data_IF_774619861185
#
_entry.id   IF_774619861185
#
_cell.length_a   1.000
_cell.length_b   1.000
_cell.length_c   1.000
_cell.angle_alpha   90.00
_cell.angle_beta   90.00
_cell.angle_gamma   90.00
#
_symmetry.space_group_name_H-M   'P 1'
#
loop_
_entity.id
_entity.type
_entity.pdbx_description
1 polymer ?
#
# COMPACT_ATOMS: atom_id res chain seq x y z
N UNK A 1 14.75 -7.36 81.56
CA UNK A 1 16.49 -7.42 81.26
C UNK A 1 16.24 -8.82 81.07
N UNK A 2 16.45 -9.57 79.99
CA UNK A 2 16.92 -11.19 79.92
C UNK A 2 18.16 -11.30 80.13
N UNK A 3 19.11 -11.98 80.96
CA UNK A 3 20.25 -12.13 81.29
C UNK A 3 20.73 -13.56 79.78
N UNK A 4 21.57 -12.44 78.74
CA UNK A 4 21.51 -13.62 77.31
C UNK A 4 23.31 -14.64 77.88
N UNK A 5 22.68 -15.07 78.15
CA UNK A 5 23.83 -16.93 78.97
C UNK A 5 24.89 -16.79 77.98
N UNK A 6 25.88 -17.30 78.62
CA UNK A 6 27.37 -17.39 78.43
C UNK A 6 27.48 -18.61 77.22
N UNK A 7 26.41 -19.41 77.88
CA UNK A 7 26.46 -20.23 76.38
C UNK A 7 26.00 -20.15 75.19
N UNK A 8 24.99 -19.27 74.68
CA UNK A 8 24.95 -18.16 73.82
C UNK A 8 26.11 -17.99 72.93
N UNK A 9 27.27 -17.17 73.82
CA UNK A 9 28.40 -16.68 72.96
C UNK A 9 28.93 -17.47 72.18
N UNK A 10 29.23 -18.94 73.64
CA UNK A 10 30.18 -20.15 72.67
C UNK A 10 29.47 -20.80 71.81
N UNK A 11 28.29 -20.53 71.64
CA UNK A 11 27.88 -21.15 70.08
C UNK A 11 27.63 -20.48 68.67
N UNK A 12 27.51 -18.86 69.12
CA UNK A 12 27.63 -17.87 68.01
C UNK A 12 29.31 -17.83 67.58
N UNK A 13 30.57 -17.84 68.48
CA UNK A 13 32.09 -18.47 68.44
C UNK A 13 32.61 -19.30 67.71
N UNK A 14 31.74 -20.23 68.21
CA UNK A 14 31.65 -22.14 67.37
C UNK A 14 30.95 -21.66 65.79
N UNK A 15 30.25 -21.26 65.34
CA UNK A 15 29.96 -20.99 64.48
C UNK A 15 30.32 -20.14 63.02
N UNK A 16 30.96 -18.95 64.13
CA UNK A 16 31.57 -18.20 63.22
C UNK A 16 33.07 -18.74 62.66
N UNK A 17 33.73 -19.51 63.74
CA UNK A 17 35.07 -20.43 63.89
C UNK A 17 34.53 -21.50 62.50
N UNK A 18 33.07 -22.17 62.33
CA UNK A 18 33.10 -23.12 61.29
C UNK A 18 32.56 -22.43 59.95
N UNK A 19 32.42 -20.94 59.77
CA UNK A 19 32.40 -20.44 58.18
C UNK A 19 33.78 -20.33 57.95
N UNK A 20 34.64 -19.45 58.87
CA UNK A 20 36.17 -19.08 58.48
C UNK A 20 36.54 -20.43 57.55
N UNK A 21 36.52 -20.96 58.44
CA UNK A 21 37.30 -22.34 57.97
C UNK A 21 36.72 -23.02 56.46
N UNK A 22 35.82 -22.68 55.83
CA UNK A 22 34.76 -22.83 55.00
C UNK A 22 35.18 -22.20 53.67
N UNK A 23 35.07 -20.48 54.35
CA UNK A 23 35.08 -19.30 52.88
C UNK A 23 36.49 -18.99 53.09
N UNK A 24 37.61 -19.75 53.51
CA UNK A 24 39.10 -19.53 53.46
C UNK A 24 39.44 -17.95 54.17
N UNK A 25 38.43 -17.38 55.16
CA UNK A 25 38.94 -16.26 55.48
C UNK A 25 39.53 -16.78 57.29
N UNK A 26 40.64 -15.96 57.79
CA UNK A 26 41.53 -16.64 58.89
C UNK A 26 41.51 -16.13 59.90
N UNK A 27 40.64 -14.98 60.05
CA UNK A 27 40.68 -14.15 61.72
C UNK A 27 39.27 -13.50 61.48
N UNK A 28 39.08 -14.12 62.85
CA UNK A 28 37.80 -13.82 64.05
C UNK A 28 38.13 -13.09 64.93
N UNK A 29 37.67 -11.26 65.06
CA UNK A 29 38.10 -10.48 66.12
C UNK A 29 36.83 -11.05 67.28
N UNK A 30 37.72 -11.58 68.23
CA UNK A 30 36.71 -11.96 69.25
C UNK A 30 36.38 -10.92 70.04
N UNK A 31 37.14 -10.16 70.54
CA UNK A 31 36.58 -8.43 70.97
C UNK A 31 35.54 -8.13 70.05
N UNK A 32 35.54 -7.69 68.96
CA UNK A 32 34.61 -7.45 68.37
C UNK A 32 32.92 -8.02 68.73
N UNK A 33 33.32 -9.68 68.06
CA UNK A 33 32.09 -10.33 68.95
C UNK A 33 31.11 -10.44 70.25
N UNK A 34 32.15 -9.89 71.07
CA UNK A 34 31.85 -9.32 72.49
C UNK A 34 31.30 -8.40 72.94
N UNK A 35 31.39 -7.29 71.80
CA UNK A 35 30.82 -5.98 71.70
C UNK A 35 29.79 -6.11 71.03
N UNK A 36 29.70 -7.03 70.09
CA UNK A 36 28.44 -7.07 69.15
C UNK A 36 27.32 -7.64 70.20
N UNK A 37 27.81 -9.15 71.07
CA UNK A 37 26.39 -9.43 71.85
C UNK A 37 26.47 -8.57 72.59
N UNK A 38 27.17 -7.88 73.27
CA UNK A 38 26.87 -6.93 74.83
C UNK A 38 26.10 -5.97 74.30
N UNK A 39 26.03 -5.02 73.20
CA UNK A 39 25.11 -3.67 72.36
C UNK A 39 23.80 -4.92 71.99
N UNK A 40 23.23 -6.30 71.93
CA UNK A 40 22.52 -6.67 71.55
C UNK A 40 22.32 -6.92 70.40
N UNK A 41 23.47 -6.79 69.23
CA UNK A 41 22.91 -7.07 67.74
C UNK A 41 22.91 -8.86 67.70
N UNK A 42 21.97 -8.82 66.74
CA UNK A 42 21.61 -10.19 66.41
C UNK A 42 21.95 -11.19 65.31
N UNK A 43 22.91 -11.94 65.90
CA UNK A 43 23.57 -12.87 64.52
C UNK A 43 23.03 -13.39 63.40
N UNK A 44 21.56 -13.52 63.77
CA UNK A 44 21.13 -14.21 62.84
C UNK A 44 20.41 -13.59 61.52
N UNK A 45 20.39 -12.09 61.74
CA UNK A 45 20.52 -11.42 60.63
C UNK A 45 21.44 -11.34 59.44
N UNK A 46 21.90 -12.11 59.67
CA UNK A 46 23.56 -12.14 58.36
C UNK A 46 22.97 -13.31 57.96
N UNK A 47 22.49 -14.43 58.38
CA UNK A 47 21.62 -15.36 57.60
C UNK A 47 20.49 -15.05 56.70
N UNK A 48 20.17 -14.48 57.16
CA UNK A 48 18.74 -13.69 56.48
C UNK A 48 19.36 -12.79 55.41
N UNK A 49 20.35 -12.24 55.37
CA UNK A 49 21.36 -11.46 54.40
C UNK A 49 21.54 -12.09 53.43
N UNK A 50 21.66 -13.54 53.36
CA UNK A 50 22.86 -14.79 52.46
C UNK A 50 21.68 -15.26 51.70
N UNK A 51 20.35 -15.43 52.55
CA UNK A 51 18.86 -15.79 51.81
C UNK A 51 18.45 -14.42 50.79
N UNK A 52 18.75 -13.60 51.37
CA UNK A 52 17.95 -12.34 50.36
C UNK A 52 19.13 -12.19 48.98
N UNK A 53 20.22 -12.49 49.35
CA UNK A 53 21.21 -12.82 47.93
C UNK A 53 21.08 -13.60 47.08
N UNK A 54 20.66 -14.79 47.90
CA UNK A 54 20.30 -16.06 46.81
C UNK A 54 19.01 -15.44 46.17
N UNK A 55 17.86 -15.04 47.09
CA UNK A 55 16.57 -14.70 46.17
C UNK A 55 16.74 -13.91 45.41
N UNK A 56 17.50 -12.88 45.12
CA UNK A 56 17.87 -11.47 44.54
C UNK A 56 18.76 -12.46 42.99
N UNK A 57 19.58 -13.31 43.36
CA UNK A 57 20.20 -13.94 42.68
C UNK A 57 19.05 -15.22 41.57
N UNK A 58 18.11 -15.33 42.32
CA UNK A 58 17.48 -16.66 41.37
C UNK A 58 16.37 -15.65 40.50
N UNK A 59 15.97 -14.50 40.99
CA UNK A 59 15.02 -13.44 40.34
C UNK A 59 15.71 -12.72 39.21
N UNK A 60 16.86 -12.73 39.38
CA UNK A 60 17.92 -12.20 38.22
C UNK A 60 18.28 -13.50 36.90
N UNK A 61 18.09 -14.83 37.36
CA UNK A 61 18.31 -15.58 36.35
C UNK A 61 17.11 -16.05 35.66
N UNK A 62 15.88 -16.15 36.48
CA UNK A 62 14.37 -15.82 35.97
C UNK A 62 14.20 -14.40 34.74
N UNK A 63 14.94 -13.76 34.71
CA UNK A 63 14.65 -12.16 34.26
C UNK A 63 15.81 -12.47 33.21
N UNK A 64 16.53 -13.22 33.12
CA UNK A 64 17.51 -13.53 32.26
C UNK A 64 16.65 -14.66 30.88
N UNK A 65 16.49 -15.48 31.62
CA UNK A 65 15.54 -16.74 31.21
C UNK A 65 14.31 -16.16 30.11
N UNK A 66 13.78 -15.16 30.65
CA UNK A 66 12.65 -14.69 30.53
C UNK A 66 12.65 -13.77 28.95
N UNK A 67 14.04 -13.28 29.17
CA UNK A 67 14.77 -11.78 27.74
C UNK A 67 15.10 -13.09 26.54
N UNK A 68 16.18 -14.14 27.21
CA UNK A 68 16.15 -15.12 26.28
C UNK A 68 14.83 -15.81 25.41
N UNK A 69 13.97 -16.23 26.24
CA UNK A 69 13.14 -16.74 25.05
C UNK A 69 12.13 -15.71 24.51
N UNK A 70 12.11 -14.16 25.03
CA UNK A 70 11.48 -13.07 24.08
C UNK A 70 12.95 -12.88 22.67
N UNK A 71 14.05 -13.12 22.95
CA UNK A 71 14.68 -12.59 21.70
C UNK A 71 14.34 -14.10 21.20
N UNK A 72 14.73 -15.16 21.15
CA UNK A 72 15.00 -16.23 20.21
C UNK A 72 13.60 -16.21 19.89
N UNK A 73 11.99 -15.68 20.66
CA UNK A 73 10.71 -15.44 19.90
C UNK A 73 10.19 -14.64 18.63
N UNK A 74 11.64 -13.90 18.99
CA UNK A 74 11.94 -12.66 18.26
C UNK A 74 12.53 -12.66 16.85
N UNK A 75 14.06 -13.62 16.84
CA UNK A 75 14.68 -14.08 16.40
C UNK A 75 13.70 -14.97 15.13
N UNK A 76 12.59 -15.60 15.54
CA UNK A 76 12.52 -16.57 14.92
C UNK A 76 11.33 -15.82 13.75
N UNK A 77 10.20 -14.78 14.46
CA UNK A 77 9.51 -14.06 13.91
C UNK A 77 10.46 -13.25 12.68
N UNK A 78 11.36 -12.98 12.87
CA UNK A 78 12.32 -12.14 12.07
C UNK A 78 12.86 -12.87 10.63
N UNK A 79 13.50 -14.12 11.19
CA UNK A 79 14.02 -15.48 10.04
C UNK A 79 12.87 -15.80 9.72
N UNK A 80 11.53 -15.70 10.11
CA UNK A 80 10.23 -16.66 9.21
C UNK A 80 10.01 -15.16 8.23
N UNK A 81 10.04 -13.69 8.66
CA UNK A 81 9.33 -12.53 8.03
C UNK A 81 10.36 -12.65 6.50
N UNK A 82 12.01 -12.76 7.25
CA UNK A 82 12.66 -12.81 6.03
C UNK A 82 12.98 -13.82 4.99
N UNK A 83 12.36 -15.48 5.35
CA UNK A 83 12.06 -15.88 4.61
C UNK A 83 10.97 -15.78 3.49
N UNK A 84 9.71 -14.90 4.03
CA UNK A 84 9.01 -14.74 3.49
C UNK A 84 9.12 -13.63 2.65
N UNK A 85 10.10 -12.92 2.67
CA UNK A 85 10.57 -11.32 1.85
C UNK A 85 11.43 -12.09 1.25
N UNK A 86 12.17 -13.20 1.20
CA UNK A 86 12.88 -13.85 0.28
C UNK A 86 12.08 -14.65 -0.89
N UNK A 87 11.26 -15.18 -0.50
CA UNK A 87 10.00 -16.08 -1.32
C UNK A 87 9.27 -14.99 -1.94
N UNK A 88 8.78 -13.99 -1.58
CA UNK A 88 8.30 -13.23 -2.45
C UNK A 88 9.05 -12.14 -3.15
N UNK A 89 10.58 -12.09 -2.96
CA UNK A 89 11.37 -11.52 -3.73
C UNK A 89 11.57 -12.57 -5.29
N UNK A 90 11.71 -13.74 -4.77
CA UNK A 90 11.83 -14.79 -5.74
C UNK A 90 10.41 -15.11 -6.74
N UNK A 91 9.18 -14.78 -6.54
CA UNK A 91 8.27 -15.14 -6.94
C UNK A 91 7.86 -14.32 -7.62
N UNK A 92 8.65 -12.22 -7.04
CA UNK A 92 8.46 -11.89 -7.89
C UNK A 92 9.72 -11.37 -9.59
N UNK A 93 10.71 -12.04 -9.38
CA UNK A 93 11.60 -12.69 -10.07
C UNK A 93 11.30 -14.25 -11.31
N UNK A 94 10.55 -14.71 -10.64
CA UNK A 94 10.00 -15.90 -11.43
C UNK A 94 8.37 -15.64 -12.26
N UNK A 95 7.94 -14.55 -11.77
CA UNK A 95 6.86 -13.90 -13.12
C UNK A 95 7.28 -14.08 -14.06
N UNK A 96 6.87 -14.41 -15.35
CA UNK A 96 6.91 -14.20 -16.60
C UNK A 96 6.74 -12.44 -16.98
N UNK A 97 7.85 -12.44 -17.55
CA UNK A 97 8.00 -11.26 -17.99
C UNK A 97 6.68 -10.69 -19.06
N UNK A 98 5.93 -9.43 -19.12
CA UNK A 98 4.34 -9.85 -19.67
C UNK A 98 4.92 -9.53 -20.62
N UNK A 99 5.20 -10.67 -21.48
CA UNK A 99 5.29 -10.69 -23.19
C UNK A 99 4.21 -10.21 -23.75
N UNK A 100 3.43 -10.37 -23.30
CA UNK A 100 1.85 -9.66 -23.96
C UNK A 100 1.75 -8.19 -24.23
N UNK A 101 2.13 -7.73 -23.30
CA UNK A 101 2.55 -6.21 -22.96
C UNK A 101 3.80 -5.57 -24.23
N UNK A 102 4.71 -6.46 -24.22
CA UNK A 102 5.96 -5.66 -25.26
C UNK A 102 5.49 -5.80 -26.75
N UNK A 103 4.84 -7.25 -26.84
CA UNK A 103 4.25 -7.09 -28.32
C UNK A 103 3.30 -6.14 -29.15
N UNK A 104 2.27 -6.26 -28.09
CA UNK A 104 1.19 -5.05 -28.70
C UNK A 104 1.81 -4.03 -28.92
N UNK A 105 2.80 -3.21 -27.69
CA UNK A 105 3.42 -2.34 -27.94
C UNK A 105 4.35 -1.97 -29.47
N UNK A 106 5.07 -3.15 -29.54
CA UNK A 106 6.22 -3.10 -31.06
C UNK A 106 5.10 -3.30 -32.49
N UNK A 107 4.03 -3.95 -32.61
CA UNK A 107 3.04 -3.58 -33.61
C UNK A 107 2.69 -2.37 -33.82
N UNK A 108 2.49 -1.82 -32.78
CA UNK A 108 1.80 -0.32 -33.16
C UNK A 108 2.43 0.60 -33.11
N UNK A 109 3.99 0.50 -32.63
CA UNK A 109 5.12 1.26 -33.14
C UNK A 109 5.04 1.31 -34.23
N UNK A 110 5.31 -0.11 -35.17
CA UNK A 110 4.94 -0.77 -36.48
C UNK A 110 4.42 0.00 -37.30
N UNK A 111 2.95 0.39 -36.44
CA UNK A 111 1.98 0.89 -37.62
C UNK A 111 1.92 2.69 -37.28
N UNK A 112 2.45 3.05 -36.00
CA UNK A 112 2.63 4.59 -36.14
C UNK A 112 3.85 4.29 -37.15
N UNK A 113 4.90 4.26 -37.45
CA UNK A 113 6.15 4.41 -38.17
C UNK A 113 5.58 4.33 -39.43
N UNK A 114 4.48 3.47 -39.79
CA UNK A 114 4.13 2.88 -41.13
C UNK A 114 3.09 4.11 -41.51
N UNK A 115 2.51 4.47 -40.73
CA UNK A 115 1.58 5.65 -41.20
C UNK A 115 2.68 7.24 -41.12
N UNK A 116 3.54 7.12 -40.49
CA UNK A 116 4.36 8.44 -40.56
C UNK A 116 5.22 8.15 -41.56
N UNK A 117 5.68 7.15 -42.21
CA UNK A 117 6.82 7.10 -43.35
C UNK A 117 5.42 6.89 -44.51
N UNK A 118 4.52 6.66 -44.75
CA UNK A 118 3.47 7.17 -45.76
C UNK A 118 3.38 8.66 -46.00
N UNK A 119 3.13 9.21 -44.83
CA UNK A 119 3.38 10.71 -45.33
C UNK A 119 4.00 11.58 -45.79
N UNK A 120 5.48 10.73 -44.88
CA UNK A 120 7.07 11.31 -45.59
C UNK A 120 6.88 10.98 -47.13
N UNK A 121 6.59 9.63 -47.75
CA UNK A 121 6.43 8.96 -48.59
C UNK A 121 5.57 10.03 -49.80
N UNK A 122 4.57 10.55 -49.62
CA UNK A 122 3.38 11.53 -50.15
C UNK A 122 3.89 13.16 -50.10
N UNK A 123 4.59 13.13 -49.55
CA UNK A 123 5.42 14.82 -49.43
C UNK A 123 6.41 14.64 -50.31
N UNK A 124 7.54 13.79 -50.02
CA UNK A 124 8.26 13.18 -51.09
C UNK A 124 8.52 12.73 -52.46
N UNK A 125 7.41 12.69 -52.82
CA UNK A 125 6.68 12.02 -54.16
C UNK A 125 5.67 13.80 -54.54
N UNK A 126 5.31 14.34 -53.95
CA UNK A 126 4.64 16.13 -54.47
C UNK A 126 5.67 16.85 -54.77
N UNK A 127 7.67 17.19 -53.98
CA UNK A 127 8.23 17.50 -54.30
C UNK A 127 9.42 16.82 -55.51
N UNK A 128 9.12 15.41 -55.85
CA UNK A 128 9.92 15.23 -56.84
C UNK A 128 9.18 15.15 -58.48
N UNK A 129 8.00 15.24 -58.48
CA UNK A 129 7.09 15.52 -60.17
C UNK A 129 7.30 17.13 -60.70
N UNK A 130 8.21 18.40 -60.18
CA UNK A 130 8.26 19.25 -60.79
C UNK A 130 9.36 19.19 -61.53
N UNK A 131 8.70 18.25 -62.85
CA UNK A 131 9.41 19.04 -64.54
C UNK A 131 8.19 19.86 -65.42
N UNK A 132 8.62 20.76 -65.92
CA UNK A 132 8.30 22.15 -66.11
C UNK A 132 7.14 22.26 -67.89
N UNK A 133 7.38 21.23 -68.39
CA UNK A 133 6.35 20.96 -69.38
C UNK A 133 5.51 20.23 -70.11
N UNK A 134 4.28 19.28 -68.76
CA UNK A 134 3.15 19.09 -68.97
C UNK A 134 1.85 19.24 -68.30
N UNK A 135 2.03 20.60 -67.23
CA UNK A 135 1.28 21.17 -67.05
C UNK A 135 -0.33 21.74 -67.61
N UNK A 136 -0.62 21.64 -68.22
CA UNK A 136 -2.07 22.23 -68.90
C UNK A 136 -2.63 21.27 -69.47
N UNK A 137 -2.76 20.10 -70.36
CA UNK A 137 -3.93 19.33 -70.06
C UNK A 137 -4.02 17.95 -68.91
N UNK A 138 -3.21 17.68 -68.21
CA UNK A 138 -3.37 16.92 -66.96
C UNK A 138 -4.64 17.68 -66.06
N UNK A 139 -4.18 19.09 -65.70
CA UNK A 139 -4.95 20.14 -64.97
C UNK A 139 -6.74 20.19 -65.36
N UNK A 140 -6.82 19.88 -66.78
CA UNK A 140 -8.33 19.76 -67.23
C UNK A 140 -9.03 18.47 -66.98
N UNK A 141 -8.29 17.47 -67.35
CA UNK A 141 -8.68 16.14 -66.95
C UNK A 141 -9.09 15.99 -65.42
N UNK A 142 -7.99 16.39 -64.48
CA UNK A 142 -8.39 15.95 -62.72
C UNK A 142 -9.10 17.50 -61.91
N UNK A 143 -9.62 18.14 -63.01
CA UNK A 143 -10.96 19.38 -62.40
C UNK A 143 -12.11 18.08 -62.85
N UNK A 144 -12.26 17.50 -63.88
CA UNK A 144 -13.74 16.64 -63.94
C UNK A 144 -13.51 15.42 -63.24
N UNK A 145 -12.47 14.96 -62.44
CA UNK A 145 -12.92 14.33 -61.29
C UNK A 145 -13.08 14.76 -59.44
N UNK A 146 -13.15 15.46 -59.96
CA UNK A 146 -13.45 16.83 -58.85
C UNK A 146 -14.59 17.03 -58.07
N UNK A 147 -15.79 15.98 -58.63
CA UNK A 147 -16.63 16.05 -57.93
C UNK A 147 -17.32 14.59 -57.87
N UNK A 148 -16.06 13.87 -57.19
CA UNK A 148 -15.95 12.52 -56.29
C UNK A 148 -16.04 13.03 -55.17
N UNK A 149 -17.01 13.64 -54.73
CA UNK A 149 -17.88 14.10 -53.80
C UNK A 149 -16.69 14.39 -52.14
N UNK A 150 -17.00 15.60 -51.70
CA UNK A 150 -16.54 15.80 -50.49
C UNK A 150 -16.87 15.17 -49.18
N UNK A 151 -17.26 13.91 -49.17
CA UNK A 151 -17.77 12.66 -48.02
C UNK A 151 -16.13 12.52 -47.18
N UNK A 152 -17.60 13.00 -46.18
CA UNK A 152 -16.60 13.09 -44.79
C UNK A 152 -15.83 12.15 -44.73
N UNK A 153 -14.57 12.03 -44.25
CA UNK A 153 -13.55 11.08 -44.41
C UNK A 153 -13.36 10.56 -43.09
N UNK A 154 -13.64 9.42 -42.83
CA UNK A 154 -13.10 8.39 -41.18
C UNK A 154 -12.00 8.80 -41.15
N UNK A 155 -11.54 9.18 -39.72
CA UNK A 155 -10.38 9.18 -39.32
C UNK A 155 -9.82 7.88 -39.34
N UNK A 156 -8.53 7.90 -39.05
CA UNK A 156 -7.98 6.07 -38.86
C UNK A 156 -7.70 6.91 -37.37
N UNK A 157 -8.15 5.64 -36.64
CA UNK A 157 -7.25 5.51 -35.25
C UNK A 157 -7.18 3.90 -34.68
N UNK A 158 -6.52 4.11 -33.68
CA UNK A 158 -5.97 2.86 -32.74
C UNK A 158 -6.66 3.31 -31.34
N UNK A 159 -7.45 2.33 -30.77
CA UNK A 159 -8.18 2.36 -29.45
C UNK A 159 -7.70 1.03 -28.98
N UNK A 160 -7.22 1.33 -27.58
CA UNK A 160 -6.79 0.42 -26.58
C UNK A 160 -7.26 0.85 -25.05
N UNK A 161 -7.83 -0.68 -24.85
CA UNK A 161 -8.45 -0.64 -23.52
C UNK A 161 -7.48 -1.11 -22.51
N UNK A 162 -7.43 -0.51 -21.59
CA UNK A 162 -6.47 -0.83 -20.38
C UNK A 162 -7.23 -1.44 -19.71
N UNK A 163 -6.92 -3.01 -19.60
CA UNK A 163 -7.81 -3.77 -18.47
C UNK A 163 -6.91 -4.08 -17.25
N UNK A 164 -7.08 -4.52 -15.84
CA UNK A 164 -6.42 -4.90 -14.88
C UNK A 164 -7.07 -5.77 -14.22
N UNK A 165 -6.60 -5.97 -13.11
CA UNK A 165 -7.38 -6.62 -11.90
C UNK A 165 -6.86 -6.05 -10.71
N UNK A 166 -8.03 -5.83 -10.13
CA UNK A 166 -7.94 -5.52 -8.50
C UNK A 166 -7.69 -6.55 -7.89
N UNK A 167 -6.67 -6.29 -6.97
CA UNK A 167 -6.60 -7.49 -5.77
C UNK A 167 -6.63 -6.74 -4.37
N UNK A 168 -8.27 -6.85 -3.97
CA UNK A 168 -8.72 -6.41 -2.83
C UNK A 168 -8.80 -8.36 -1.61
N UNK A 169 -8.96 -7.35 -0.31
CA UNK A 169 -8.92 -8.27 0.22
C UNK A 169 -10.12 -9.49 -0.25
N UNK A 170 -11.64 -9.26 -0.77
CA UNK A 170 -12.06 -10.51 -0.77
C UNK A 170 -11.75 -10.97 -1.94
N UNK A 171 -10.99 -10.40 -3.07
CA UNK A 171 -10.46 -10.96 -4.01
C UNK A 171 -9.23 -11.78 -4.11
N UNK A 172 -8.37 -11.50 -3.11
CA UNK A 172 -7.55 -12.51 -2.37
C UNK A 172 -7.74 -13.75 -1.78
N UNK A 173 -9.22 -13.77 -1.37
CA UNK A 173 -9.56 -15.08 -0.56
C UNK A 173 -10.54 -15.89 -1.69
N UNK A 174 -10.69 -14.96 -2.94
CA UNK A 174 -11.53 -16.37 -3.81
C UNK A 174 -10.76 -16.71 -5.52
N UNK A 175 -9.61 -15.80 -5.43
CA UNK A 175 -9.34 -15.89 -6.88
C UNK A 175 -7.29 -16.15 -6.21
N UNK A 176 -6.75 -17.42 -7.00
CA UNK A 176 -5.15 -16.96 -6.92
C UNK A 176 -4.39 -16.98 -8.55
N UNK A 177 -3.77 -16.89 -8.49
CA UNK A 177 -2.82 -16.52 -9.55
C UNK A 177 -3.14 -17.31 -11.17
N UNK A 178 -3.37 -18.37 -10.64
CA UNK A 178 -3.72 -19.30 -11.94
C UNK A 178 -4.92 -18.72 -12.60
N UNK A 179 -6.14 -18.20 -11.47
CA UNK A 179 -7.91 -18.08 -11.69
C UNK A 179 -7.67 -16.50 -10.91
N UNK A 180 -7.29 -15.58 -11.56
CA UNK A 180 -7.34 -14.04 -11.59
C UNK A 180 -8.48 -13.82 -11.39
N UNK A 181 -8.78 -12.96 -10.67
CA UNK A 181 -10.11 -12.13 -10.87
C UNK A 181 -10.90 -11.38 -11.99
N UNK A 182 -12.07 -11.45 -12.18
CA UNK A 182 -12.46 -10.72 -13.38
C UNK A 182 -11.46 -9.40 -13.86
N UNK A 183 -11.03 -9.15 -14.81
CA UNK A 183 -10.96 -7.92 -15.12
C UNK A 183 -11.62 -6.59 -15.08
N UNK A 184 -11.05 -5.65 -15.06
CA UNK A 184 -12.02 -4.28 -15.52
C UNK A 184 -11.24 -3.27 -16.17
N UNK A 185 -12.17 -1.76 -16.57
CA UNK A 185 -11.77 -1.83 -17.25
C UNK A 185 -10.28 -0.59 -16.25
N UNK A 186 -9.40 -0.35 -16.41
CA UNK A 186 -8.69 1.00 -15.92
C UNK A 186 -8.73 2.05 -16.48
N UNK A 187 -8.80 1.87 -18.13
CA UNK A 187 -8.61 3.71 -18.52
C UNK A 187 -8.66 2.89 -20.11
N UNK A 188 -8.51 3.93 -21.03
CA UNK A 188 -8.48 3.95 -22.24
C UNK A 188 -7.25 5.33 -22.94
N UNK A 189 -6.91 4.06 -24.52
CA UNK A 189 -5.64 4.95 -24.61
C UNK A 189 -6.13 4.74 -26.13
N UNK A 190 -6.65 6.48 -26.59
CA UNK A 190 -6.90 6.71 -27.59
C UNK A 190 -5.17 7.63 -28.65
N UNK A 191 -5.36 6.94 -30.36
CA UNK A 191 -4.40 7.63 -31.13
C UNK A 191 -5.33 7.83 -32.21
N UNK A 192 -5.48 8.96 -32.61
CA UNK A 192 -6.54 9.26 -33.78
C UNK A 192 -5.59 9.94 -34.36
N UNK A 193 -5.73 9.69 -36.05
CA UNK A 193 -4.89 10.15 -37.13
C UNK A 193 -5.83 11.12 -37.90
N UNK A 194 -5.33 12.42 -37.88
CA UNK A 194 -5.72 13.54 -38.84
C UNK A 194 -4.61 14.29 -39.76
N UNK A 195 -4.11 12.96 -40.60
CA UNK A 195 -3.17 13.68 -41.29
C UNK A 195 -2.89 14.85 -42.47
N UNK A 196 -4.04 14.70 -43.43
CA UNK A 196 -4.37 15.48 -44.31
C UNK A 196 -5.68 16.59 -43.47
N UNK A 197 -5.17 17.04 -42.28
CA UNK A 197 -6.36 18.24 -41.61
C UNK A 197 -5.94 19.71 -42.45
N UNK A 198 -6.99 20.39 -42.94
CA UNK A 198 -7.02 21.48 -43.62
C UNK A 198 -5.90 22.77 -42.77
N UNK A 199 -6.71 22.45 -41.62
CA UNK A 199 -6.17 23.71 -40.51
C UNK A 199 -5.40 23.30 -39.62
N UNK A 200 -4.24 22.80 -39.79
CA UNK A 200 -3.26 22.08 -38.86
C UNK A 200 -3.50 23.03 -37.11
N UNK A 201 -3.52 24.31 -37.35
CA UNK A 201 -3.70 25.39 -36.29
C UNK A 201 -4.62 25.22 -35.06
N UNK A 202 -5.48 24.45 -35.73
CA UNK A 202 -7.05 24.13 -35.26
C UNK A 202 -6.74 22.72 -34.49
N UNK A 203 -6.67 22.06 -32.67
CA UNK A 203 -6.82 21.14 -32.23
C UNK A 203 -7.93 20.41 -32.10
N UNK A 204 -8.31 19.48 -32.44
CA UNK A 204 -9.21 18.60 -32.27
C UNK A 204 -9.67 18.64 -30.80
N UNK A 205 -11.25 18.39 -30.82
CA UNK A 205 -11.58 18.69 -29.19
C UNK A 205 -12.54 17.46 -29.04
N UNK A 206 -12.44 16.87 -27.93
CA UNK A 206 -13.51 15.69 -27.48
C UNK A 206 -14.34 16.62 -26.48
N UNK A 207 -15.55 15.77 -26.65
CA UNK A 207 -16.98 15.89 -25.64
C UNK A 207 -17.56 14.31 -25.20
N UNK A 208 -17.77 14.36 -23.64
CA UNK A 208 -18.62 13.20 -23.03
C UNK A 208 -19.94 13.52 -23.26
N UNK A 209 -20.71 12.66 -23.53
CA UNK A 209 -21.81 12.66 -24.01
C UNK A 209 -22.39 11.51 -23.56
N UNK A 210 -24.21 12.05 -22.94
CA UNK A 210 -24.31 10.16 -22.33
C UNK A 210 -24.78 9.12 -23.21
N UNK A 211 -24.71 8.22 -22.56
CA UNK A 211 -24.91 6.99 -23.97
C UNK A 211 -27.06 6.77 -23.85
N UNK A 212 -27.47 6.89 -24.52
CA UNK A 212 -29.12 7.13 -24.19
C UNK A 212 -29.85 5.67 -24.30
N UNK A 213 -28.78 4.66 -24.86
CA UNK A 213 -29.01 3.25 -25.23
C UNK A 213 -28.85 2.24 -23.24
N UNK A 214 -27.81 3.24 -22.62
CA UNK A 214 -27.32 2.71 -21.23
C UNK A 214 -28.33 2.77 -20.30
N UNK A 215 -29.34 1.77 -20.36
CA UNK A 215 -30.57 1.53 -19.25
C UNK A 215 -29.78 1.80 -17.78
N UNK A 216 -28.26 1.89 -17.58
CA UNK A 216 -28.16 2.05 -15.90
C UNK A 216 -26.97 3.29 -15.76
N UNK A 217 -26.82 3.69 -17.18
CA UNK A 217 -25.70 5.27 -16.53
C UNK A 217 -24.20 5.31 -16.96
N UNK A 218 -23.61 3.21 -16.74
CA UNK A 218 -22.77 3.13 -16.74
C UNK A 218 -21.60 3.12 -18.23
N UNK A 219 -22.17 3.47 -19.03
CA UNK A 219 -21.25 4.12 -20.37
C UNK A 219 -21.93 5.19 -20.71
N UNK A 220 -20.62 5.67 -21.39
CA UNK A 220 -20.78 6.98 -21.98
C UNK A 220 -20.16 7.32 -23.32
N UNK A 221 -20.12 8.25 -24.25
CA UNK A 221 -19.69 8.19 -25.55
C UNK A 221 -19.20 9.83 -25.44
N UNK A 222 -17.65 9.32 -25.76
CA UNK A 222 -16.98 9.96 -25.97
C UNK A 222 -16.65 10.18 -27.83
N UNK A 223 -17.26 11.53 -27.90
CA UNK A 223 -17.12 12.38 -29.53
C UNK A 223 -15.80 12.91 -29.67
N UNK A 224 -15.28 13.21 -30.70
CA UNK A 224 -14.32 13.82 -31.63
C UNK A 224 -14.53 14.31 -32.31
N UNK A 225 -14.06 15.66 -32.47
CA UNK A 225 -14.12 16.89 -33.58
C UNK A 225 -12.93 17.21 -34.06
N UNK A 226 -12.51 16.90 -35.42
CA UNK A 226 -11.30 17.26 -35.99
C UNK A 226 -11.22 18.99 -37.01
N UNK A 227 -12.60 18.72 -37.46
CA UNK A 227 -12.92 19.79 -39.07
C UNK A 227 -12.85 19.10 -39.71
N UNK A 228 -12.96 19.70 -41.42
CA UNK A 228 -12.91 18.99 -42.50
C UNK A 228 -11.53 18.70 -42.92
N UNK A 229 -11.41 17.66 -43.66
CA UNK A 229 -12.28 16.79 -44.31
C UNK A 229 -12.66 15.44 -43.21
N UNK A 230 -12.68 16.05 -41.83
CA UNK A 230 -12.62 14.57 -41.13
C UNK A 230 -13.99 14.48 -40.46
N UNK A 231 -14.79 13.51 -40.75
CA UNK A 231 -16.14 13.35 -40.01
C UNK A 231 -15.61 12.86 -38.28
N UNK A 232 -17.25 13.65 -37.89
CA UNK A 232 -16.63 13.39 -36.06
C UNK A 232 -16.88 11.54 -35.42
N UNK A 233 -15.74 11.20 -34.95
CA UNK A 233 -16.42 9.61 -34.10
C UNK A 233 -16.24 9.92 -33.11
N UNK A 234 -17.27 8.96 -32.57
CA UNK A 234 -17.80 8.20 -31.25
C UNK A 234 -17.47 7.07 -30.45
N UNK A 235 -16.74 7.11 -28.98
CA UNK A 235 -16.42 5.70 -28.75
C UNK A 235 -17.54 5.46 -27.68
N UNK A 236 -18.24 4.34 -27.23
CA UNK A 236 -18.55 3.80 -25.73
C UNK A 236 -17.75 3.48 -24.98
N UNK A 237 -17.39 4.16 -23.72
CA UNK A 237 -16.38 4.30 -22.99
C UNK A 237 -17.07 4.04 -21.38
N UNK A 238 -16.12 3.62 -20.57
CA UNK A 238 -17.09 3.58 -18.86
C UNK A 238 -17.20 4.63 -18.30
N UNK A 239 -18.44 5.15 -17.78
CA UNK A 239 -18.84 6.21 -17.14
C UNK A 239 -18.33 6.27 -15.67
N UNK A 240 -17.03 6.31 -15.99
CA UNK A 240 -15.72 6.66 -14.07
C UNK A 240 -15.57 8.04 -14.26
N UNK A 241 -14.67 8.35 -13.09
CA UNK A 241 -13.92 9.42 -13.30
C UNK A 241 -12.63 9.41 -13.65
N UNK A 242 -11.96 10.31 -14.28
CA UNK A 242 -10.72 10.30 -15.21
C UNK A 242 -10.11 11.14 -14.03
N UNK A 243 -8.19 9.76 -14.33
CA UNK A 243 -7.58 10.73 -13.57
C UNK A 243 -6.29 11.84 -14.62
N UNK A 244 -6.80 13.05 -14.05
CA UNK A 244 -5.98 14.25 -14.58
C UNK A 244 -4.51 13.92 -14.32
N UNK A 245 -3.99 13.27 -13.86
CA UNK A 245 -2.82 13.52 -13.29
C UNK A 245 -1.21 13.13 -14.17
N UNK A 246 -0.45 13.38 -14.70
CA UNK A 246 0.39 13.14 -15.65
C UNK A 246 1.14 12.06 -14.97
N UNK A 247 1.60 12.26 -13.42
CA UNK A 247 2.32 10.73 -13.24
C UNK A 247 1.75 9.57 -13.45
N UNK A 248 0.06 9.85 -13.21
CA UNK A 248 -0.91 8.39 -13.35
C UNK A 248 -1.12 8.04 -15.20
N UNK A 249 -0.26 8.60 -15.95
CA UNK A 249 -0.58 8.48 -17.32
C UNK A 249 -1.42 9.46 -18.56
N UNK A 250 -1.73 10.39 -17.62
CA UNK A 250 -2.65 11.34 -18.43
C UNK A 250 -1.91 11.78 -19.33
N UNK A 251 -2.29 11.65 -20.77
CA UNK A 251 -1.94 12.93 -21.58
C UNK A 251 -3.17 12.88 -22.60
N UNK A 252 -3.00 14.29 -23.15
CA UNK A 252 -3.83 14.80 -24.60
C UNK A 252 -2.67 16.01 -25.09
N UNK A 253 -2.71 15.26 -26.27
CA UNK A 253 -1.57 16.15 -27.26
C UNK A 253 -2.10 15.76 -28.63
N UNK A 254 -1.95 16.75 -29.32
CA UNK A 254 -1.93 16.98 -30.71
C UNK A 254 -1.02 17.68 -31.90
N UNK A 255 0.03 16.87 -32.14
CA UNK A 255 0.87 16.33 -32.47
C UNK A 255 1.59 15.73 -34.01
N UNK A 256 1.73 16.45 -35.02
CA UNK A 256 2.14 16.13 -36.31
C UNK A 256 0.46 15.00 -37.10
N UNK A 257 -0.55 16.25 -36.27
CA UNK A 257 -1.73 15.29 -37.20
C UNK A 257 -2.36 14.25 -36.85
N UNK A 258 -1.53 14.00 -35.27
CA UNK A 258 -1.90 12.99 -34.20
C UNK A 258 -2.03 13.34 -32.96
N UNK A 259 -3.84 13.02 -32.92
CA UNK A 259 -4.15 13.46 -31.69
C UNK A 259 -4.36 11.91 -30.24
N UNK A 260 -3.62 12.47 -29.33
CA UNK A 260 -3.31 11.18 -28.49
C UNK A 260 -4.19 11.39 -27.19
N UNK A 261 -5.01 10.76 -26.43
CA UNK A 261 -5.75 10.75 -25.58
C UNK A 261 -5.55 9.42 -24.90
N UNK A 262 -4.63 9.80 -23.49
CA UNK A 262 -4.91 8.93 -22.86
C UNK A 262 -5.14 8.97 -21.36
N UNK A 263 -6.13 8.54 -20.90
CA UNK A 263 -6.18 8.44 -18.93
C UNK A 263 -6.82 7.54 -18.65
N UNK A 264 -6.21 7.20 -17.60
CA UNK A 264 -6.83 6.28 -16.56
C UNK A 264 -7.89 6.21 -15.84
N UNK A 265 -9.08 5.93 -15.29
CA UNK A 265 -10.01 5.81 -14.13
C UNK A 265 -9.21 6.54 -12.69
N UNK A 266 -9.91 7.21 -11.73
CA UNK A 266 -9.55 7.12 -10.13
C UNK A 266 -9.83 6.01 -9.52
N UNK A 267 -8.47 5.51 -8.73
CA UNK A 267 -9.29 4.37 -8.25
C UNK A 267 -9.36 5.01 -6.54
N UNK A 268 -10.37 4.95 -6.28
CA UNK A 268 -10.99 4.86 -4.66
C UNK A 268 -10.30 3.61 -4.25
N UNK A 269 -9.29 4.21 -2.74
CA UNK A 269 -8.79 3.66 -1.94
C UNK A 269 -9.55 3.24 -1.05
N UNK A 270 -10.73 2.21 -0.60
CA UNK A 270 -11.21 1.86 0.62
C UNK A 270 -10.29 1.96 1.83
N UNK A 271 -10.11 3.23 2.38
CA UNK A 271 -9.26 3.23 4.03
C UNK A 271 -10.22 2.86 4.63
N UNK A 272 -10.00 1.41 5.04
CA UNK A 272 -10.19 0.77 6.51
C UNK A 272 -10.05 2.31 7.24
N UNK A 273 -10.90 2.75 7.67
CA UNK A 273 -11.49 3.59 8.76
C UNK A 273 -11.40 2.35 9.59
N UNK A 274 -10.12 2.34 10.93
CA UNK A 274 -10.09 1.61 11.33
C UNK A 274 -10.97 2.81 12.79
N UNK A 275 -12.07 2.55 12.53
CA UNK A 275 -13.00 3.55 12.94
C UNK A 275 -12.33 3.44 14.79
N UNK A 276 -12.00 4.24 15.59
CA UNK A 276 -12.86 4.74 16.67
C UNK A 276 -13.60 4.06 17.58
N UNK A 277 -14.31 3.24 17.04
CA UNK A 277 -15.80 2.33 17.31
C UNK A 277 -15.45 1.23 18.39
N UNK A 278 -14.43 1.38 18.91
CA UNK A 278 -14.15 0.98 20.07
C UNK A 278 -13.75 2.13 21.48
N UNK A 279 -13.49 3.42 21.00
CA UNK A 279 -13.79 4.39 21.94
C UNK A 279 -15.07 4.43 22.23
N UNK A 280 -16.41 4.74 21.48
CA UNK A 280 -17.52 5.02 21.45
C UNK A 280 -18.15 3.63 22.18
N UNK A 281 -17.82 2.64 22.52
CA UNK A 281 -18.64 1.11 23.22
C UNK A 281 -17.43 1.30 24.25
N UNK A 282 -16.42 2.06 24.65
CA UNK A 282 -15.73 1.90 26.23
C UNK A 282 -16.63 3.42 26.24
N UNK A 283 -17.03 4.11 26.14
CA UNK A 283 -17.95 5.38 26.24
C UNK A 283 -19.22 5.30 27.08
N UNK A 284 -19.74 4.29 25.40
CA UNK A 284 -21.14 3.61 26.38
C UNK A 284 -21.09 2.78 27.96
N UNK A 285 -20.19 1.51 27.87
CA UNK A 285 -20.04 0.71 28.75
C UNK A 285 -19.31 1.69 30.15
N UNK A 286 -18.80 3.13 29.78
CA UNK A 286 -18.46 3.42 30.93
C UNK A 286 -19.93 4.14 31.35
N UNK A 287 -20.69 4.91 30.55
CA UNK A 287 -21.99 5.21 31.18
C UNK A 287 -22.98 4.18 31.78
N UNK A 288 -22.91 3.38 31.34
CA UNK A 288 -23.87 2.28 31.69
C UNK A 288 -23.44 1.69 33.17
N UNK A 289 -22.31 1.46 33.41
CA UNK A 289 -21.46 1.36 34.57
C UNK A 289 -21.25 2.35 35.63
N UNK A 290 -21.62 3.77 35.14
CA UNK A 290 -21.63 4.67 36.49
C UNK A 290 -23.37 5.29 36.30
N UNK A 291 -24.18 4.77 35.30
CA UNK A 291 -25.52 4.75 36.04
C UNK A 291 -25.95 3.39 37.02
N UNK A 292 -25.65 2.48 36.33
CA UNK A 292 -25.34 1.00 37.38
C UNK A 292 -25.52 1.50 38.84
N UNK A 293 -24.43 1.67 39.04
CA UNK A 293 -23.71 2.15 40.57
C UNK A 293 -24.36 3.17 40.86
N UNK A 294 -24.43 4.50 40.35
CA UNK A 294 -25.83 5.37 40.61
C UNK A 294 -26.95 4.69 41.49
N UNK A 295 -27.37 3.99 40.49
CA UNK A 295 -29.04 3.27 41.31
C UNK A 295 -28.78 2.46 42.45
N UNK A 296 -27.39 1.68 42.58
CA UNK A 296 -26.79 1.16 43.46
C UNK A 296 -26.99 2.17 44.68
N UNK A 297 -26.45 2.97 44.86
CA UNK A 297 -26.21 4.67 46.13
C UNK A 297 -27.56 4.73 46.54
N UNK A 298 -28.55 5.14 45.24
CA UNK A 298 -29.87 5.24 45.53
C UNK A 298 -31.06 3.93 46.16
N UNK A 299 -30.99 2.97 45.97
CA UNK A 299 -30.97 1.95 46.71
C UNK A 299 -30.76 2.08 48.50
N UNK A 300 -29.35 1.99 48.36
CA UNK A 300 -29.00 1.97 49.91
C UNK A 300 -29.36 3.42 50.65
N UNK A 301 -30.05 4.45 49.89
CA UNK A 301 -30.11 5.70 50.81
C UNK A 301 -31.88 5.64 51.44
N UNK A 302 -32.58 4.10 50.27
CA UNK A 302 -33.85 3.90 51.06
C UNK A 302 -34.07 3.13 52.11
N UNK A 303 -32.71 2.60 52.12
CA UNK A 303 -33.19 1.73 53.59
C UNK A 303 -32.56 2.81 55.18
N UNK A 304 -32.04 3.95 54.92
CA UNK A 304 -32.04 4.71 55.93
C UNK A 304 -33.16 6.08 56.30
N UNK A 305 -34.06 5.35 55.26
CA UNK A 305 -35.31 6.32 55.70
C UNK A 305 -36.52 5.59 56.20
N UNK A 306 -36.81 4.26 56.48
CA UNK A 306 -37.94 3.57 56.75
C UNK A 306 -37.33 2.20 58.54
N UNK A 307 -36.72 3.31 59.18
CA UNK A 307 -36.25 3.08 60.54
C UNK A 307 -37.06 4.17 61.73
#
# INVERSE_FOLDING_TARGET
MATRSSSSLRRILKNKLKKSRTTHESFIWKKKVLRDFALGIDFEEADDEETRILERKAEIEKLRKRREERAVRKAQREEEAEARARARARAQKDLPEPEREGEEEEEDRSMLIAVVKEQQRRIQETMGTRTREEDAEEVKLLESQSHDEYRAKKPKYTNRVHTGYVWNKYNSTHYDHDNPPPKFVRGYKFDIFYPDLVDNSKVPTYTLEEDKDSNNGDTCIIRFRAGPPYAEIAFRIVNDDWDYSQKNGFKCTFEGGILRLYFNFKRYFYRSLNFKLLDLAELLLNCIFHFVNMSRELINLNDFFLM
#
